data_IF_823202716527
#
_entry.id   IF_823202716527
#
_cell.length_a   1.000
_cell.length_b   1.000
_cell.length_c   1.000
_cell.angle_alpha   90.00
_cell.angle_beta   90.00
_cell.angle_gamma   90.00
#
_symmetry.space_group_name_H-M   'P 1'
#
loop_
_entity.id
_entity.type
_entity.pdbx_description
1 polymer ?
#
# COMPACT_ATOMS: atom_id res chain seq x y z
N UNK A 1 9.12 -59.42 15.00
CA UNK A 1 9.82 -59.27 13.85
C UNK A 1 9.22 -58.23 12.71
N UNK A 2 9.55 -57.27 12.19
CA UNK A 2 11.16 -56.68 12.66
C UNK A 2 10.96 -55.29 13.02
N UNK A 3 11.98 -55.20 14.55
CA UNK A 3 12.55 -54.00 14.41
C UNK A 3 12.95 -53.44 13.77
N UNK A 4 13.15 -52.00 13.47
CA UNK A 4 14.33 -51.21 12.96
C UNK A 4 13.93 -49.77 13.51
N UNK A 5 15.43 -50.00 14.36
CA UNK A 5 16.18 -49.37 15.42
C UNK A 5 16.37 -47.80 14.70
N UNK A 6 16.01 -46.81 14.89
CA UNK A 6 16.83 -45.24 14.54
C UNK A 6 16.23 -44.58 15.84
N UNK A 7 17.49 -43.88 16.87
CA UNK A 7 17.99 -43.06 17.14
C UNK A 7 17.25 -41.51 17.65
N UNK A 8 17.47 -41.82 19.32
CA UNK A 8 16.93 -40.29 20.31
C UNK A 8 17.87 -39.54 19.42
N UNK A 9 17.00 -38.03 18.74
CA UNK A 9 17.47 -36.89 18.50
C UNK A 9 16.10 -36.00 19.64
N UNK A 10 16.67 -35.57 20.26
CA UNK A 10 15.96 -34.65 21.57
C UNK A 10 14.68 -33.21 20.96
N UNK A 11 13.21 -33.51 21.36
CA UNK A 11 12.71 -32.67 21.33
C UNK A 11 12.25 -31.84 20.28
N UNK A 12 11.53 -31.79 19.60
CA UNK A 12 10.31 -31.76 18.55
C UNK A 12 8.95 -32.37 19.46
N UNK A 13 7.69 -31.91 19.67
CA UNK A 13 7.05 -32.37 19.77
C UNK A 13 6.42 -32.17 18.45
N UNK A 14 6.04 -32.93 17.41
CA UNK A 14 5.32 -33.13 16.25
C UNK A 14 3.55 -32.79 17.24
N UNK A 15 3.55 -31.82 17.38
CA UNK A 15 1.79 -30.88 17.37
C UNK A 15 1.21 -31.57 16.32
N UNK A 16 0.22 -32.20 16.00
CA UNK A 16 -0.80 -33.09 15.38
C UNK A 16 -1.62 -31.36 14.94
N UNK A 17 -1.58 -31.07 13.83
CA UNK A 17 -2.21 -29.89 13.77
C UNK A 17 -3.73 -30.29 13.51
N UNK A 18 -4.19 -30.61 14.38
CA UNK A 18 -6.10 -30.71 15.19
C UNK A 18 -6.34 -29.32 15.31
N UNK A 19 -7.40 -29.17 13.91
CA UNK A 19 -8.64 -28.46 14.41
C UNK A 19 -8.59 -26.89 15.45
N UNK A 20 -7.71 -26.25 14.79
CA UNK A 20 -8.22 -24.86 15.05
C UNK A 20 -8.95 -24.56 14.14
N UNK A 21 -9.95 -24.30 14.54
CA UNK A 21 -11.14 -23.68 13.86
C UNK A 21 -10.41 -22.21 13.38
N UNK A 22 -10.16 -22.59 11.74
CA UNK A 22 -9.52 -21.14 11.46
C UNK A 22 -10.51 -19.61 11.44
N UNK A 23 -10.90 -18.98 12.21
CA UNK A 23 -11.75 -18.16 11.94
C UNK A 23 -11.36 -17.72 10.61
N UNK A 24 -13.04 -17.72 9.60
CA UNK A 24 -12.70 -17.59 8.40
C UNK A 24 -13.47 -16.30 8.19
N UNK A 25 -12.80 -15.61 7.35
CA UNK A 25 -13.04 -14.08 7.47
C UNK A 25 -13.89 -13.74 6.13
N UNK A 26 -15.03 -12.82 5.42
CA UNK A 26 -14.87 -12.53 3.95
C UNK A 26 -15.09 -10.87 3.95
N UNK A 27 -15.33 -10.30 2.93
CA UNK A 27 -15.62 -9.01 2.58
C UNK A 27 -16.72 -8.75 2.05
N UNK A 28 -17.82 -7.64 2.89
CA UNK A 28 -19.27 -7.58 2.64
C UNK A 28 -19.37 -6.09 1.79
N UNK A 29 -19.92 -6.01 0.37
CA UNK A 29 -19.85 -4.73 0.15
C UNK A 29 -21.15 -4.00 0.88
N UNK A 30 -20.81 -2.73 1.41
CA UNK A 30 -21.29 -2.00 2.02
C UNK A 30 -22.08 -0.85 1.36
N UNK A 31 -21.69 -0.11 0.63
CA UNK A 31 -22.36 0.79 -0.48
C UNK A 31 -20.64 1.04 -1.30
N UNK A 32 -21.46 1.96 -2.62
CA UNK A 32 -20.80 2.69 -3.29
C UNK A 32 -20.63 4.07 -3.03
N UNK A 33 -19.87 4.82 -3.19
CA UNK A 33 -19.35 6.39 -2.99
C UNK A 33 -19.11 6.84 -4.84
N UNK A 34 -20.23 7.74 -5.53
CA UNK A 34 -19.89 8.06 -6.81
C UNK A 34 -18.71 9.42 -6.34
N UNK A 35 -17.88 9.43 -6.90
CA UNK A 35 -16.72 10.69 -7.30
C UNK A 35 -17.61 12.12 -8.06
N UNK A 36 -18.54 12.70 -7.39
CA UNK A 36 -18.94 13.78 -8.09
C UNK A 36 -17.98 14.92 -8.06
N UNK A 37 -17.05 15.08 -9.42
CA UNK A 37 -15.40 16.12 -9.41
C UNK A 37 -16.44 17.41 -10.21
N UNK A 38 -17.80 17.31 -10.69
CA UNK A 38 -18.39 18.28 -11.39
C UNK A 38 -17.92 18.16 -13.24
N UNK A 39 -17.24 19.23 -13.52
CA UNK A 39 -16.82 19.56 -14.90
C UNK A 39 -15.56 18.78 -14.73
N UNK A 40 -14.99 18.35 -13.59
CA UNK A 40 -12.97 17.66 -13.72
C UNK A 40 -13.49 16.12 -14.19
N UNK A 41 -12.58 15.69 -14.70
CA UNK A 41 -11.92 14.77 -15.22
C UNK A 41 -11.13 13.93 -14.79
N UNK A 42 -11.37 12.94 -13.89
CA UNK A 42 -10.49 11.93 -12.91
C UNK A 42 -9.84 11.18 -14.18
N UNK A 43 -8.48 11.48 -14.07
CA UNK A 43 -7.70 10.59 -14.63
C UNK A 43 -7.02 9.28 -14.20
N UNK A 44 -5.84 9.26 -13.65
CA UNK A 44 -5.47 8.09 -12.85
C UNK A 44 -4.92 8.29 -11.07
N UNK A 45 -5.67 7.49 -10.73
CA UNK A 45 -5.69 7.71 -8.90
C UNK A 45 -4.69 6.88 -8.81
N UNK A 46 -3.21 8.06 -7.97
CA UNK A 46 -2.42 6.73 -7.26
C UNK A 46 -2.64 6.45 -6.00
N UNK A 47 -3.36 7.38 -4.97
CA UNK A 47 -3.39 7.11 -3.88
C UNK A 47 -4.99 7.25 -3.60
N UNK A 48 -5.54 6.86 -1.98
CA UNK A 48 -6.28 7.44 -1.51
C UNK A 48 -6.32 6.91 0.27
N UNK A 49 -6.47 8.33 0.41
CA UNK A 49 -6.67 8.42 2.02
C UNK A 49 -7.82 9.23 2.67
N UNK A 50 -8.46 8.65 3.34
CA UNK A 50 -9.12 9.22 4.62
C UNK A 50 -8.61 9.54 5.35
N UNK A 51 -9.51 11.43 6.11
CA UNK A 51 -9.41 11.52 7.18
C UNK A 51 -10.25 11.23 8.79
N UNK A 52 -9.67 12.27 9.56
CA UNK A 52 -10.56 11.36 10.70
C UNK A 52 -11.95 12.58 11.30
N UNK A 53 -12.22 13.16 9.74
CA UNK A 53 -13.59 13.76 9.44
C UNK A 53 -14.48 12.79 8.40
N UNK A 54 -13.45 11.97 7.81
CA UNK A 54 -14.34 11.25 6.92
C UNK A 54 -14.26 11.82 5.11
N UNK A 55 -13.13 12.63 5.30
CA UNK A 55 -13.05 13.28 4.09
C UNK A 55 -12.07 12.75 3.10
N UNK A 56 -12.39 12.38 1.92
CA UNK A 56 -11.04 11.83 0.71
C UNK A 56 -10.39 12.27 0.51
N UNK A 57 -9.15 12.11 0.11
CA UNK A 57 -8.36 12.75 -0.70
C UNK A 57 -7.57 11.70 -1.50
N UNK A 58 -7.21 12.09 -2.94
CA UNK A 58 -7.39 11.13 -4.11
C UNK A 58 -6.19 11.63 -4.34
N UNK A 59 -5.17 11.30 -4.88
CA UNK A 59 -3.94 11.55 -5.37
C UNK A 59 -4.17 11.09 -6.63
N UNK A 60 -4.51 12.28 -7.86
CA UNK A 60 -4.59 12.06 -8.86
C UNK A 60 -3.36 12.57 -10.16
N UNK A 61 -2.58 11.64 -10.41
CA UNK A 61 -1.14 12.01 -11.30
C UNK A 61 -1.24 12.06 -13.03
N UNK A 62 -2.36 11.86 -13.34
CA UNK A 62 -2.31 12.25 -14.91
C UNK A 62 -3.09 13.43 -14.81
N UNK A 63 -3.97 14.32 -14.03
CA UNK A 63 -4.57 15.74 -13.72
C UNK A 63 -3.16 16.63 -12.76
N UNK A 64 -2.17 15.89 -12.15
CA UNK A 64 -1.21 16.76 -11.17
C UNK A 64 -1.92 16.98 -10.40
N UNK A 65 -2.53 16.50 -9.29
CA UNK A 65 -3.40 17.35 -8.43
C UNK A 65 -3.88 16.36 -7.25
N UNK A 66 -4.32 16.84 -6.01
CA UNK A 66 -5.22 15.81 -5.14
C UNK A 66 -6.41 16.51 -5.19
N UNK A 67 -8.03 15.45 -5.20
CA UNK A 67 -8.75 15.46 -5.65
C UNK A 67 -9.56 15.68 -3.70
N UNK A 68 -10.00 16.76 -3.36
CA UNK A 68 -10.37 16.62 -1.80
C UNK A 68 -11.78 16.34 -1.91
N UNK A 69 -12.26 15.42 -1.47
CA UNK A 69 -13.94 14.81 -1.52
C UNK A 69 -14.83 14.92 -0.24
N UNK A 70 -15.70 15.71 0.08
CA UNK A 70 -16.53 14.82 1.03
C UNK A 70 -16.65 13.55 1.50
N UNK A 71 -17.70 13.39 2.46
CA UNK A 71 -18.18 11.81 2.84
C UNK A 71 -18.77 11.45 2.23
N UNK A 72 -19.59 11.84 0.93
CA UNK A 72 -20.40 11.62 -0.13
C UNK A 72 -19.76 11.64 -1.37
N UNK A 73 -18.40 11.82 -1.59
CA UNK A 73 -17.40 11.68 -2.43
C UNK A 73 -17.81 13.03 -3.70
N UNK A 74 -18.61 14.04 -3.12
CA UNK A 74 -18.18 15.59 -3.77
C UNK A 74 -16.92 16.16 -3.27
N UNK A 75 -16.75 17.15 -4.02
CA UNK A 75 -15.39 17.25 -4.74
C UNK A 75 -15.52 18.72 -3.52
N UNK A 76 -15.04 18.79 -3.05
CA UNK A 76 -14.36 19.92 -1.89
C UNK A 76 -13.65 21.11 -2.73
N UNK A 77 -12.40 20.63 -2.85
CA UNK A 77 -11.37 21.33 -3.54
C UNK A 77 -10.20 20.39 -4.39
N UNK A 78 -9.63 21.40 -5.60
CA UNK A 78 -8.84 20.67 -6.26
C UNK A 78 -7.49 21.65 -5.46
N UNK A 79 -6.72 20.65 -5.04
CA UNK A 79 -5.28 20.75 -4.82
C UNK A 79 -4.06 20.79 -6.02
N UNK A 80 -3.18 21.74 -5.93
CA UNK A 80 -2.26 21.57 -6.84
C UNK A 80 -2.62 22.16 -8.75
N UNK A 81 -1.54 21.82 -9.63
CA UNK A 81 -1.84 21.86 -10.94
C UNK A 81 -0.55 21.34 -11.74
N UNK A 82 -0.32 21.19 -12.42
CA UNK A 82 0.63 20.73 -13.19
C UNK A 82 1.77 21.95 -13.01
N UNK A 83 2.93 21.67 -12.54
CA UNK A 83 4.15 22.42 -12.94
C UNK A 83 5.35 22.08 -12.01
N UNK A 84 6.07 22.76 -11.67
CA UNK A 84 6.97 23.04 -10.52
C UNK A 84 7.45 23.82 -9.55
N UNK A 85 6.23 24.95 -9.69
CA UNK A 85 6.65 26.19 -9.06
C UNK A 85 5.75 26.25 -7.64
N UNK A 86 5.48 26.86 -6.85
CA UNK A 86 4.86 26.80 -5.11
C UNK A 86 3.36 26.59 -5.60
N UNK A 87 3.15 25.52 -4.93
CA UNK A 87 1.66 24.70 -4.60
C UNK A 87 1.50 23.92 -6.18
N UNK A 88 2.40 23.92 -7.33
CA UNK A 88 2.08 23.39 -8.66
C UNK A 88 2.94 21.94 -8.08
N UNK A 89 1.97 20.57 -9.04
CA UNK A 89 2.49 19.34 -8.72
C UNK A 89 3.24 18.57 -10.11
N UNK A 90 3.70 17.33 -10.16
CA UNK A 90 4.12 17.11 -10.84
C UNK A 90 4.34 15.18 -11.03
N UNK A 91 3.00 14.83 -11.07
CA UNK A 91 2.85 12.89 -10.70
C UNK A 91 2.53 12.53 -9.65
N UNK A 92 1.99 13.60 -8.96
CA UNK A 92 1.89 13.35 -7.26
C UNK A 92 1.19 11.68 -7.10
N UNK A 93 2.21 11.15 -6.21
CA UNK A 93 1.90 9.67 -6.41
C UNK A 93 1.59 9.00 -4.40
N UNK A 94 1.24 10.09 -3.86
CA UNK A 94 0.82 9.73 -2.64
C UNK A 94 0.83 11.12 -1.74
N UNK A 95 -0.07 10.80 -0.68
CA UNK A 95 -0.56 11.84 0.22
C UNK A 95 -1.20 11.62 1.11
N UNK A 96 -1.35 12.29 2.71
CA UNK A 96 -1.07 12.17 3.90
C UNK A 96 -1.82 13.31 4.51
N UNK A 97 -2.58 13.54 6.09
CA UNK A 97 -2.88 14.22 6.18
C UNK A 97 -2.36 14.43 7.93
N UNK A 98 -2.02 15.49 8.32
CA UNK A 98 -1.41 15.87 9.67
C UNK A 98 -2.02 16.71 9.96
N UNK A 99 -2.79 16.90 11.15
CA UNK A 99 -3.38 18.77 11.94
C UNK A 99 -4.43 19.17 10.92
N UNK A 100 -4.40 20.05 10.80
CA UNK A 100 -4.44 20.96 9.45
C UNK A 100 -4.18 21.23 8.34
N UNK A 101 -3.46 20.06 7.83
CA UNK A 101 -2.50 20.11 7.17
C UNK A 101 -2.82 18.88 5.80
N UNK A 102 -2.81 19.36 4.51
CA UNK A 102 -2.32 18.18 3.61
C UNK A 102 -1.10 17.98 2.91
N UNK A 103 -0.39 16.91 2.94
CA UNK A 103 0.72 16.52 2.48
C UNK A 103 1.09 15.93 0.88
N UNK A 104 1.36 16.22 0.46
CA UNK A 104 1.34 15.06 -0.94
C UNK A 104 3.12 15.47 -1.67
N UNK A 105 3.09 14.13 -1.57
CA UNK A 105 4.31 13.62 -2.16
C UNK A 105 4.73 13.98 -3.77
N UNK A 106 5.29 14.77 -3.97
CA UNK A 106 5.37 15.38 -5.56
C UNK A 106 6.46 14.58 -6.31
N UNK A 107 6.09 13.48 -6.63
CA UNK A 107 7.31 12.11 -7.15
C UNK A 107 8.52 13.12 -8.41
N UNK A 108 7.68 13.55 -9.36
CA UNK A 108 7.65 14.18 -10.43
C UNK A 108 8.89 15.53 -10.46
N UNK A 109 8.75 15.78 -8.99
CA UNK A 109 9.72 17.26 -8.54
C UNK A 109 10.56 16.86 -7.90
N UNK A 110 10.55 15.60 -6.97
CA UNK A 110 11.31 15.03 -5.68
C UNK A 110 10.97 16.01 -4.87
N UNK A 111 9.93 16.22 -4.19
CA UNK A 111 9.48 16.90 -2.52
C UNK A 111 8.38 16.32 -2.25
N UNK A 112 8.01 16.90 -1.59
CA UNK A 112 6.78 16.99 -0.32
C UNK A 112 6.58 18.26 -0.30
N UNK A 113 5.28 18.62 -0.70
CA UNK A 113 4.38 19.75 -0.95
C UNK A 113 3.41 19.63 0.30
N UNK A 114 3.21 20.37 0.96
CA UNK A 114 2.82 20.81 2.05
C UNK A 114 1.53 22.20 1.77
N UNK A 115 -0.26 21.98 1.80
CA UNK A 115 -0.73 22.61 1.78
C UNK A 115 -1.95 22.45 3.16
N UNK A 116 -2.43 24.12 3.22
CA UNK A 116 -3.55 24.07 4.05
C UNK A 116 -5.02 23.14 3.85
N UNK A 117 -5.79 23.13 4.63
CA UNK A 117 -7.28 22.53 4.19
C UNK A 117 -8.38 23.72 3.49
N UNK A 118 -7.63 24.63 3.12
CA UNK A 118 -8.07 25.47 2.49
C UNK A 118 -7.90 25.33 0.90
N UNK A 119 -6.74 24.85 0.79
CA UNK A 119 -6.00 24.53 -0.51
C UNK A 119 -4.89 25.63 -0.59
N UNK A 120 -4.41 26.20 0.21
CA UNK A 120 -3.37 27.30 0.58
C UNK A 120 -2.58 26.87 0.71
N UNK A 121 -1.20 26.93 -0.40
CA UNK A 121 0.36 26.10 -0.66
C UNK A 121 1.01 26.89 0.57
N UNK A 122 1.59 26.18 1.74
CA UNK A 122 2.02 26.31 2.95
C UNK A 122 3.57 26.67 2.60
N UNK A 123 4.49 25.39 2.45
CA UNK A 123 5.37 25.18 2.13
C UNK A 123 5.99 23.80 1.24
N UNK A 124 7.19 23.97 1.07
CA UNK A 124 7.80 22.43 0.38
C UNK A 124 9.49 22.16 0.77
N UNK A 125 9.62 21.08 0.64
CA UNK A 125 10.98 20.57 0.54
C UNK A 125 11.31 19.59 -0.08
N UNK A 126 12.95 19.10 -0.25
CA UNK A 126 13.05 18.66 -1.03
C UNK A 126 13.13 17.10 -0.49
N UNK A 127 13.51 16.32 -1.23
CA UNK A 127 13.60 14.73 -0.74
C UNK A 127 14.68 14.19 -1.29
N UNK A 128 15.62 13.73 -0.86
CA UNK A 128 16.99 12.87 -1.55
C UNK A 128 16.74 11.95 -2.79
N UNK A 129 15.73 11.68 -2.52
CA UNK A 129 14.73 10.24 -4.03
C UNK A 129 14.31 11.00 -4.86
N UNK A 130 14.58 10.02 -6.07
CA UNK A 130 14.31 9.86 -7.48
C UNK A 130 12.94 8.72 -7.38
N UNK A 131 12.02 9.08 -8.08
CA UNK A 131 10.60 7.95 -8.29
C UNK A 131 10.22 7.51 -6.53
N UNK A 132 9.99 8.28 -6.07
CA UNK A 132 9.54 8.13 -4.40
C UNK A 132 7.76 7.58 -4.38
N UNK A 133 7.80 6.53 -3.73
CA UNK A 133 6.80 5.92 -3.95
C UNK A 133 4.97 6.00 -3.22
N UNK A 134 5.72 6.14 -1.41
CA UNK A 134 4.99 5.99 -0.73
C UNK A 134 4.97 7.20 0.47
N UNK A 135 3.98 7.57 1.48
CA UNK A 135 4.19 8.68 2.07
C UNK A 135 3.37 8.52 3.35
N UNK A 136 3.73 8.61 4.84
CA UNK A 136 2.87 8.57 5.78
C UNK A 136 3.41 9.86 6.53
N UNK A 137 2.35 10.21 7.54
CA UNK A 137 2.36 11.20 8.60
C UNK A 137 2.56 10.17 9.86
N UNK A 138 3.11 10.56 10.53
CA UNK A 138 2.93 9.95 12.35
C UNK A 138 2.04 11.18 12.72
N UNK A 139 1.90 10.38 14.02
CA UNK A 139 0.50 11.58 14.81
C UNK A 139 1.61 12.58 15.59
N UNK A 140 3.14 12.45 15.79
CA UNK A 140 3.53 13.96 15.96
C UNK A 140 4.63 14.72 15.18
N UNK A 141 3.79 14.35 13.84
CA UNK A 141 4.51 15.18 12.67
C UNK A 141 5.56 14.80 12.13
N UNK A 142 6.08 13.58 12.19
CA UNK A 142 7.02 13.13 10.95
C UNK A 142 6.63 12.75 9.91
N UNK A 143 7.60 12.85 8.76
CA UNK A 143 6.85 12.26 7.47
C UNK A 143 7.77 10.61 7.17
N UNK A 144 7.60 9.64 6.86
CA UNK A 144 8.15 8.92 6.40
C UNK A 144 7.89 8.94 4.42
N UNK A 145 9.00 8.98 3.76
CA UNK A 145 9.03 8.42 2.55
C UNK A 145 9.69 7.58 2.14
N UNK A 146 9.55 6.89 1.27
CA UNK A 146 10.01 5.51 0.71
C UNK A 146 10.67 5.46 -1.18
N UNK A 147 11.26 5.26 -1.44
CA UNK A 147 11.65 4.74 -2.66
C UNK A 147 12.49 3.45 -2.71
N UNK A 148 12.04 3.05 -4.04
CA UNK A 148 12.08 1.75 -4.95
C UNK A 148 13.88 1.69 -5.04
N UNK A 149 14.46 2.65 -5.28
CA UNK A 149 15.62 3.02 -5.76
C UNK A 149 16.94 3.09 -4.53
N UNK A 150 16.48 3.05 -3.48
CA UNK A 150 17.54 3.97 -1.84
C UNK A 150 17.34 2.25 -1.38
N UNK A 151 18.84 2.13 -0.96
CA UNK A 151 18.99 0.95 -0.06
C UNK A 151 18.57 1.13 1.43
N UNK A 152 18.17 1.92 1.72
CA UNK A 152 17.11 2.35 2.92
C UNK A 152 15.42 1.91 2.49
N UNK A 153 15.05 0.86 3.56
CA UNK A 153 13.37 1.04 3.57
C UNK A 153 12.59 2.20 3.11
N UNK A 154 13.25 3.24 4.26
CA UNK A 154 12.41 4.79 4.34
C UNK A 154 13.78 5.68 5.13
N UNK A 155 13.31 7.13 4.55
CA UNK A 155 13.65 8.14 5.47
C UNK A 155 12.52 8.84 5.83
N UNK A 156 12.99 9.11 7.29
CA UNK A 156 12.04 9.89 8.26
C UNK A 156 12.48 11.36 8.06
N UNK A 157 11.34 12.55 7.71
CA UNK A 157 11.55 13.61 8.37
C UNK A 157 11.05 14.21 8.33
N UNK A 158 10.95 15.20 9.33
CA UNK A 158 10.78 16.78 10.22
C UNK A 158 9.86 17.53 8.64
N UNK A 159 8.69 18.31 9.47
CA UNK A 159 7.93 18.80 8.85
C UNK A 159 8.67 20.10 7.88
N UNK A 160 9.71 20.47 8.69
CA UNK A 160 10.77 21.75 7.40
C UNK A 160 11.61 20.73 6.75
N UNK A 161 11.30 19.79 6.38
CA UNK A 161 12.50 18.97 5.76
C UNK A 161 13.70 18.21 6.42
N UNK A 162 14.04 18.52 7.48
CA UNK A 162 15.25 17.93 7.96
C UNK A 162 15.55 16.53 7.85
N UNK A 163 16.16 15.43 7.77
CA UNK A 163 16.03 14.27 7.61
C UNK A 163 16.44 13.73 9.40
N UNK A 164 15.63 13.01 9.90
CA UNK A 164 15.40 12.61 10.87
C UNK A 164 16.04 11.37 11.37
N UNK A 165 16.35 10.64 10.23
CA UNK A 165 16.79 8.87 10.47
C UNK A 165 16.15 8.12 8.95
N UNK A 166 17.11 7.44 8.73
CA UNK A 166 16.42 6.08 7.97
C UNK A 166 15.89 4.90 8.43
N UNK A 167 15.08 4.02 8.20
CA UNK A 167 15.17 3.11 8.39
C UNK A 167 15.23 1.69 7.51
N UNK A 168 15.83 0.19 8.00
CA UNK A 168 16.08 -0.41 7.59
C UNK A 168 16.88 -0.24 5.90
N UNK A 169 17.44 -1.76 5.96
CA UNK A 169 18.67 -1.66 4.76
C UNK A 169 18.20 -2.91 4.09
N UNK A 170 18.15 -2.38 2.72
CA UNK A 170 17.80 -3.06 1.59
C UNK A 170 19.75 -3.73 1.31
N UNK A 171 19.71 -5.42 1.59
CA UNK A 171 21.01 -6.18 1.01
C UNK A 171 20.56 -5.81 -0.68
N UNK A 172 20.68 -5.21 -1.85
CA UNK A 172 20.79 -5.62 -2.87
C UNK A 172 21.14 -7.15 -3.03
N UNK A 173 20.32 -7.90 -3.26
CA UNK A 173 20.66 -9.34 -4.55
C UNK A 173 21.63 -7.87 -5.54
N UNK A 174 22.50 -8.47 -5.80
CA UNK A 174 22.88 -7.70 -7.07
C UNK A 174 22.61 -8.12 -8.41
N UNK A 175 22.03 -9.45 -8.57
CA UNK A 175 21.62 -10.15 -9.28
C UNK A 175 20.05 -9.48 -9.96
N UNK A 176 19.39 -9.26 -9.33
CA UNK A 176 18.01 -8.55 -9.42
C UNK A 176 17.72 -7.54 -9.59
N UNK A 177 18.05 -7.09 -11.00
CA UNK A 177 16.89 -5.36 -10.95
C UNK A 177 15.96 -5.59 -10.20
N UNK A 178 15.18 -5.17 -8.99
CA UNK A 178 14.33 -5.61 -8.31
C UNK A 178 12.96 -4.98 -8.96
N UNK A 179 12.33 -6.05 -9.96
CA UNK A 179 11.33 -5.28 -10.70
C UNK A 179 10.26 -4.39 -9.72
N UNK A 180 9.58 -3.39 -10.47
CA UNK A 180 8.81 -1.89 -10.14
C UNK A 180 7.67 -2.96 -9.18
N UNK A 181 7.40 -2.70 -7.96
CA UNK A 181 6.07 -2.96 -7.69
C UNK A 181 5.97 -1.61 -6.02
N UNK A 182 4.85 -0.64 -6.78
CA UNK A 182 4.69 0.52 -5.53
C UNK A 182 4.49 -0.23 -4.25
N UNK A 183 5.45 0.50 -3.30
CA UNK A 183 5.56 -0.15 -1.73
C UNK A 183 4.53 1.29 -1.05
N UNK A 184 4.30 0.84 -0.35
CA UNK A 184 2.59 1.82 0.68
C UNK A 184 3.16 1.38 1.99
N UNK A 185 2.62 2.73 2.55
CA UNK A 185 2.74 2.39 4.11
C UNK A 185 0.87 2.54 4.40
N UNK A 186 0.92 1.89 5.61
CA UNK A 186 0.07 1.98 6.56
C UNK A 186 -0.05 2.31 7.49
N UNK A 187 -0.67 2.35 8.25
CA UNK A 187 -0.70 2.83 10.41
C UNK A 187 -1.85 1.98 10.89
N UNK A 188 -1.28 2.04 11.99
CA UNK A 188 -2.23 0.91 13.13
C UNK A 188 -2.58 1.90 13.42
N UNK A 189 -4.04 1.40 14.71
CA UNK A 189 -4.46 2.78 15.54
C UNK A 189 -3.13 2.99 16.67
N UNK A 190 -2.25 2.04 17.14
CA UNK A 190 -1.19 2.28 17.72
C UNK A 190 -0.54 3.00 17.72
N UNK A 191 -0.23 3.79 16.28
CA UNK A 191 0.74 4.16 15.32
C UNK A 191 2.17 3.85 14.89
N UNK A 192 1.30 2.46 14.98
CA UNK A 192 2.80 1.05 14.26
C UNK A 192 2.90 1.90 12.71
N UNK A 193 3.83 1.60 12.22
CA UNK A 193 4.04 1.44 10.46
C UNK A 193 3.93 0.41 10.06
N UNK A 194 2.93 0.16 9.53
CA UNK A 194 3.04 -1.24 8.50
C UNK A 194 3.61 -0.61 7.65
N UNK A 195 4.52 -1.41 6.58
CA UNK A 195 5.47 -1.21 5.85
C UNK A 195 4.99 -2.48 4.77
N UNK A 196 5.20 -2.32 3.70
CA UNK A 196 5.38 -3.08 2.54
C UNK A 196 6.69 -3.00 1.52
N UNK A 197 7.53 -3.90 1.86
CA UNK A 197 8.89 -4.24 1.46
C UNK A 197 9.09 -4.63 -0.26
N UNK A 198 10.33 -4.73 -0.63
CA UNK A 198 9.97 -5.40 -1.81
C UNK A 198 9.20 -6.76 -2.15
N UNK A 199 9.15 -7.79 -3.38
CA UNK A 199 8.20 -8.85 -3.07
C UNK A 199 9.22 -10.10 -2.49
N UNK A 200 10.76 -9.66 -2.04
CA UNK A 200 11.43 -10.88 -1.98
C UNK A 200 11.27 -10.67 0.05
N UNK A 201 10.68 -9.53 0.52
CA UNK A 201 10.46 -9.78 1.83
C UNK A 201 9.19 -9.13 2.19
N UNK A 202 9.48 -9.65 4.06
CA UNK A 202 7.98 -9.51 4.76
C UNK A 202 7.56 -8.31 4.86
N UNK A 203 6.12 -8.22 4.61
CA UNK A 203 4.93 -6.83 5.24
C UNK A 203 5.99 -6.76 6.75
N UNK A 204 6.41 -5.81 7.26
CA UNK A 204 6.89 -5.31 8.25
C UNK A 204 5.93 -4.74 9.56
N UNK A 205 5.67 -4.72 10.69
CA UNK A 205 4.58 -3.91 11.66
C UNK A 205 5.75 -3.28 12.26
N UNK A 206 6.07 -1.71 12.47
CA UNK A 206 7.41 -1.60 13.12
C UNK A 206 6.65 -0.01 14.31
N UNK A 207 7.90 0.23 14.89
CA UNK A 207 8.10 1.55 15.90
C UNK A 207 8.41 2.76 14.46
N UNK A 208 8.46 3.93 14.73
CA UNK A 208 9.24 5.10 14.12
C UNK A 208 11.20 4.94 14.57
N UNK A 209 11.09 4.01 15.54
CA UNK A 209 12.20 4.43 15.91
C UNK A 209 13.16 3.24 14.64
N UNK A 210 12.28 1.99 13.99
CA UNK A 210 12.59 1.05 13.46
C UNK A 210 12.50 -0.71 13.85
N UNK A 211 12.04 -0.36 15.04
CA UNK A 211 12.15 -1.68 15.84
C UNK A 211 10.74 -2.43 14.92
N UNK A 212 11.36 -3.52 14.50
CA UNK A 212 10.16 -4.67 14.47
C UNK A 212 9.72 -5.40 15.47
N UNK A 213 8.16 -5.45 15.39
CA UNK A 213 7.59 -5.43 16.07
C UNK A 213 6.62 -7.39 15.25
N UNK A 214 6.75 -7.03 14.61
CA UNK A 214 5.72 -8.51 13.52
C UNK A 214 6.30 -8.36 12.15
N UNK A 215 6.04 -9.42 11.58
CA UNK A 215 6.51 -9.96 10.50
C UNK A 215 5.60 -10.67 9.15
N UNK A 216 4.92 -10.56 8.57
CA UNK A 216 3.44 -10.86 7.75
C UNK A 216 4.28 -11.29 6.21
N UNK A 217 4.59 -12.92 6.61
CA UNK A 217 4.75 -13.78 5.40
C UNK A 217 3.86 -14.01 4.34
N UNK A 218 3.27 -13.13 3.71
CA UNK A 218 2.79 -13.31 2.48
C UNK A 218 3.04 -14.22 1.58
N UNK A 219 2.38 -15.34 1.80
CA UNK A 219 2.70 -16.55 0.80
C UNK A 219 3.17 -16.28 -0.65
N UNK A 220 3.58 -15.56 -1.18
CA UNK A 220 4.49 -15.61 -2.35
C UNK A 220 4.45 -16.75 -3.02
N UNK A 221 3.55 -17.15 -3.94
CA UNK A 221 4.26 -18.55 -4.75
C UNK A 221 5.04 -18.23 -5.42
N UNK A 222 6.21 -19.30 -4.80
CA UNK A 222 8.24 -19.15 -4.95
C UNK A 222 7.68 -19.30 -6.77
N UNK A 223 8.17 -18.58 -7.05
CA UNK A 223 8.91 -19.03 -7.75
C UNK A 223 10.35 -19.52 -7.33
N UNK A 224 10.52 -20.96 -7.57
CA UNK A 224 11.48 -21.46 -6.64
C UNK A 224 12.61 -20.76 -7.22
N UNK A 225 13.77 -20.76 -6.14
CA UNK A 225 15.57 -20.31 -6.57
C UNK A 225 15.79 -20.41 -8.11
N UNK A 226 15.83 -19.30 -8.89
CA UNK A 226 16.35 -19.36 -10.23
C UNK A 226 17.66 -19.47 -9.95
N UNK A 227 17.87 -20.38 -10.21
CA UNK A 227 20.07 -20.49 -10.60
C UNK A 227 19.90 -20.60 -11.54
N UNK A 228 20.90 -19.63 -12.30
CA UNK A 228 21.37 -19.18 -13.85
C UNK A 228 22.85 -19.75 -13.82
N UNK A 229 23.35 -20.88 -14.66
CA UNK A 229 24.94 -21.07 -14.86
C UNK A 229 24.79 -20.84 -16.34
N UNK A 230 25.51 -19.82 -17.01
CA UNK A 230 26.21 -19.81 -18.37
C UNK A 230 25.80 -18.87 -19.07
N UNK A 231 25.10 -17.37 -18.36
CA UNK A 231 25.91 -16.06 -19.26
C UNK A 231 24.75 -15.68 -20.44
N UNK A 232 23.40 -15.53 -20.04
CA UNK A 232 22.30 -15.32 -21.02
C UNK A 232 21.77 -14.18 -21.10
N UNK A 233 21.12 -13.41 -22.45
CA UNK A 233 20.88 -12.35 -22.51
C UNK A 233 19.43 -11.71 -22.07
N UNK A 234 19.37 -10.52 -21.53
CA UNK A 234 18.13 -10.19 -20.99
C UNK A 234 16.40 -10.14 -22.03
N UNK A 235 15.46 -10.25 -21.91
CA UNK A 235 14.45 -10.23 -22.33
C UNK A 235 14.15 -8.49 -22.59
N UNK A 236 13.15 -8.23 -23.67
CA UNK A 236 12.46 -7.12 -23.80
C UNK A 236 11.62 -6.42 -22.81
N UNK A 237 11.80 -5.18 -22.67
CA UNK A 237 11.06 -4.56 -21.28
C UNK A 237 9.27 -4.51 -21.78
N UNK A 238 9.14 -5.36 -22.52
CA UNK A 238 7.53 -5.34 -23.15
C UNK A 238 7.12 -6.78 -22.78
N UNK A 239 8.20 -7.52 -22.85
CA UNK A 239 7.80 -8.96 -21.88
C UNK A 239 7.44 -9.17 -20.24
N UNK A 240 8.28 -7.86 -19.81
CA UNK A 240 8.54 -7.67 -18.27
C UNK A 240 6.92 -7.21 -18.15
N UNK A 241 6.64 -6.21 -18.89
CA UNK A 241 5.11 -5.75 -18.41
C UNK A 241 3.84 -7.22 -18.61
N UNK A 242 4.32 -7.79 -18.56
CA UNK A 242 3.03 -9.00 -18.71
C UNK A 242 3.41 -10.06 -17.45
N UNK A 243 4.27 -9.89 -16.21
CA UNK A 243 4.57 -10.72 -15.54
C UNK A 243 4.69 -9.85 -14.33
N UNK A 244 3.62 -10.34 -13.55
CA UNK A 244 3.34 -10.65 -11.51
C UNK A 244 4.33 -9.22 -11.33
N UNK A 245 3.76 -7.86 -11.39
CA UNK A 245 4.22 -7.03 -10.45
C UNK A 245 3.18 -6.58 -9.18
N UNK A 246 3.42 -7.87 -8.19
CA UNK A 246 3.15 -7.54 -6.59
C UNK A 246 3.08 -6.30 -6.40
N UNK A 247 2.09 -5.31 -6.00
CA UNK A 247 2.39 -4.46 -5.25
C UNK A 247 1.27 -5.38 -3.78
N UNK A 248 2.71 -4.84 -3.21
CA UNK A 248 2.05 -5.08 -1.53
C UNK A 248 1.69 -3.99 -1.28
N UNK A 249 0.13 -4.32 -0.35
CA UNK A 249 -0.49 -2.95 -0.08
C UNK A 249 -0.74 -3.83 1.76
N UNK A 250 -0.21 -3.15 2.80
CA UNK A 250 -0.26 -3.42 4.34
C UNK A 250 -1.75 -2.42 4.42
N UNK A 251 -2.24 -3.32 5.35
CA UNK A 251 -3.74 -2.21 5.47
C UNK A 251 -4.22 -2.73 7.02
N UNK A 252 -4.34 -2.21 8.16
CA UNK A 252 -4.37 -2.43 9.70
C UNK A 252 -5.89 -2.65 9.36
N UNK A 253 -7.08 -3.80 9.78
CA UNK A 253 -8.12 -3.40 10.14
C UNK A 253 -8.50 -3.93 11.43
N UNK A 254 -9.11 -3.28 12.15
CA UNK A 254 -8.61 -4.02 13.67
C UNK A 254 -7.85 -4.36 13.89
N UNK A 255 -7.96 -5.34 14.83
CA UNK A 255 -6.81 -6.53 15.40
C UNK A 255 -6.41 -7.17 14.11
N UNK A 256 -6.81 -7.26 12.65
CA UNK A 256 -6.03 -7.73 11.41
C UNK A 256 -4.82 -7.23 10.66
N UNK A 257 -4.37 -7.27 10.33
CA UNK A 257 -3.10 -7.10 8.78
C UNK A 257 -3.57 -7.79 7.76
N UNK A 258 -4.17 -7.18 6.78
CA UNK A 258 -4.43 -7.49 5.59
C UNK A 258 -3.02 -7.11 4.84
N UNK A 259 -2.63 -7.88 3.88
CA UNK A 259 -1.69 -8.08 2.86
C UNK A 259 -2.23 -8.51 1.51
N UNK A 260 -2.50 -7.15 0.56
CA UNK A 260 -2.73 -7.29 -0.55
C UNK A 260 -2.16 -7.35 -1.69
N UNK A 261 -2.12 -8.11 -2.63
CA UNK A 261 -1.75 -8.09 -3.58
C UNK A 261 -2.03 -8.20 -5.33
N UNK A 262 -1.86 -7.34 -6.29
CA UNK A 262 -2.00 -7.52 -7.62
C UNK A 262 -1.71 -8.27 -8.46
N UNK A 263 -2.00 -9.18 -9.37
CA UNK A 263 -1.75 -9.67 -11.03
C UNK A 263 -1.96 -8.95 -11.76
N UNK A 264 -1.82 -8.16 -12.72
CA UNK A 264 -1.73 -7.76 -14.10
C UNK A 264 -1.71 -8.78 -15.30
N UNK A 265 -2.88 -9.09 -15.60
CA UNK A 265 -2.94 -10.19 -17.14
C UNK A 265 -3.38 -9.11 -18.20
N UNK A 266 -2.28 -9.43 -19.13
CA UNK A 266 -3.02 -8.50 -20.44
C UNK A 266 -4.18 -9.08 -21.06
N UNK A 267 -4.62 -10.34 -20.75
CA UNK A 267 -5.73 -10.76 -21.68
C UNK A 267 -7.08 -11.05 -20.26
N UNK A 268 -6.64 -11.35 -18.95
CA UNK A 268 -7.73 -11.60 -17.87
C UNK A 268 -7.74 -10.04 -17.48
N UNK A 269 -7.05 -9.26 -17.47
CA UNK A 269 -7.27 -7.74 -16.42
C UNK A 269 -6.64 -7.73 -15.06
N UNK A 270 -7.14 -7.14 -14.60
CA UNK A 270 -6.24 -7.21 -12.74
C UNK A 270 -7.18 -7.95 -12.00
N UNK A 271 -6.28 -8.92 -11.16
CA UNK A 271 -6.51 -9.68 -10.31
C UNK A 271 -6.24 -9.22 -9.04
N UNK A 272 -7.15 -9.23 -8.14
CA UNK A 272 -6.77 -9.19 -6.27
C UNK A 272 -6.67 -10.22 -5.23
N UNK A 273 -5.50 -10.20 -4.65
CA UNK A 273 -5.66 -11.45 -3.57
C UNK A 273 -4.78 -10.91 -2.50
N UNK A 274 -5.68 -11.63 -1.31
CA UNK A 274 -5.92 -10.79 0.31
C UNK A 274 -4.50 -12.07 0.55
N UNK A 275 -4.08 -11.63 1.68
CA UNK A 275 -3.24 -12.85 2.87
C UNK A 275 -3.99 -11.85 4.09
N UNK A 276 -4.35 -12.95 5.27
CA UNK A 276 -4.95 -11.77 6.39
C UNK A 276 -3.95 -12.91 7.88
N UNK A 277 -3.37 -11.35 8.56
CA UNK A 277 -2.80 -11.98 9.78
C UNK A 277 -3.80 -11.03 10.91
N UNK A 278 -3.52 -12.15 12.21
CA UNK A 278 -3.70 -11.50 13.79
C UNK A 278 -2.51 -10.39 13.66
N UNK A 279 -2.70 -9.15 14.37
CA UNK A 279 -2.00 -8.54 14.46
C UNK A 279 -0.24 -9.13 14.92
N UNK A 280 -0.03 -9.90 15.15
CA UNK A 280 1.13 -10.60 15.78
C UNK A 280 1.92 -11.35 14.85
N UNK A 281 0.97 -11.84 14.03
CA UNK A 281 1.18 -12.48 12.63
C UNK A 281 1.29 -13.92 12.34
N UNK A 282 0.08 -13.96 13.07
CA UNK A 282 -0.46 -15.69 12.49
C UNK A 282 -1.49 -15.74 11.70
N UNK A 283 -1.95 -16.40 10.48
CA UNK A 283 -2.42 -16.21 9.63
C UNK A 283 -3.89 -16.46 10.06
N UNK A 284 -4.59 -15.78 9.08
CA UNK A 284 -6.22 -16.27 9.21
C UNK A 284 -6.73 -16.48 7.71
N UNK A 285 -8.07 -17.47 7.52
CA UNK A 285 -8.69 -17.79 6.78
C UNK A 285 -9.71 -16.45 6.08
N UNK A 286 -9.15 -15.80 4.70
CA UNK A 286 -9.82 -15.58 3.98
C UNK A 286 -10.51 -16.35 2.89
N UNK A 287 -12.18 -16.28 3.04
CA UNK A 287 -13.08 -17.14 1.80
C UNK A 287 -12.71 -16.45 0.49
N UNK A 288 -12.25 -15.64 0.42
CA UNK A 288 -12.44 -15.27 -0.90
C UNK A 288 -11.14 -14.49 -1.42
N UNK A 289 -11.08 -13.90 -2.80
CA UNK A 289 -10.18 -13.15 -3.41
C UNK A 289 -10.48 -11.51 -3.05
N UNK A 290 -9.93 -10.59 -3.33
CA UNK A 290 -9.75 -9.67 -2.77
C UNK A 290 -10.59 -9.04 -4.56
N UNK A 291 -12.10 -8.55 -4.18
CA UNK A 291 -12.87 -7.55 -5.01
C UNK A 291 -12.36 -5.96 -5.88
N UNK A 292 -11.42 -5.75 -5.28
CA UNK A 292 -10.91 -4.57 -5.30
C UNK A 292 -8.88 -4.60 -4.81
N UNK A 293 -8.57 -3.38 -5.08
CA UNK A 293 -7.43 -2.81 -4.56
C UNK A 293 -7.86 -2.23 -3.08
N UNK A 294 -7.71 -2.16 -1.96
CA UNK A 294 -7.87 -1.28 -0.91
C UNK A 294 -7.08 -0.42 -0.65
N UNK A 295 -7.35 0.96 -0.87
CA UNK A 295 -6.29 1.79 0.14
C UNK A 295 -6.51 2.70 1.26
N UNK A 296 -7.68 2.65 1.45
CA UNK A 296 -7.92 3.38 2.84
C UNK A 296 -8.37 2.37 4.29
N UNK A 297 -8.54 2.62 5.38
CA UNK A 297 -9.30 2.15 6.52
C UNK A 297 -9.49 2.73 7.59
N UNK A 298 -11.22 2.97 7.82
CA UNK A 298 -11.57 3.15 8.82
C UNK A 298 -12.22 2.57 9.68
N UNK A 299 -12.40 2.53 10.79
CA UNK A 299 -13.15 1.55 11.89
C UNK A 299 -12.94 -0.02 10.88
N UNK A 300 -13.79 -0.52 11.03
CA UNK A 300 -14.16 -2.13 10.09
C UNK A 300 -14.53 -1.44 8.89
N UNK A 301 -14.32 -0.64 8.22
CA UNK A 301 -14.79 -0.10 6.84
C UNK A 301 -12.84 -0.10 5.76
N UNK A 302 -13.51 -0.52 4.70
CA UNK A 302 -12.25 -0.88 4.03
C UNK A 302 -12.93 0.23 2.78
N UNK A 303 -12.14 1.44 1.80
CA UNK A 303 -12.53 2.04 1.13
C UNK A 303 -11.50 1.13 -0.07
N UNK A 304 -11.69 1.13 -1.51
CA UNK A 304 -11.31 0.86 -2.56
C UNK A 304 -11.43 1.86 -3.57
N UNK A 305 -10.73 2.18 -5.08
CA UNK A 305 -11.46 2.43 -6.17
C UNK A 305 -11.61 1.60 -6.85
N UNK A 306 -12.94 1.60 -7.71
CA UNK A 306 -13.21 1.41 -8.98
C UNK A 306 -13.30 1.99 -10.12
N UNK A 307 -12.21 1.80 -11.32
CA UNK A 307 -11.85 2.79 -12.40
C UNK A 307 -12.41 2.05 -13.30
N UNK A 308 -13.27 1.03 -12.93
CA UNK A 308 -13.83 0.43 -14.45
C UNK A 308 -14.89 1.19 -15.04
N UNK A 309 -14.75 1.65 -16.33
CA UNK A 309 -15.20 2.65 -17.03
C UNK A 309 -16.55 1.89 -17.41
N UNK A 310 -17.87 3.06 -16.87
CA UNK A 310 -19.27 2.28 -17.11
C UNK A 310 -19.60 2.96 -18.25
N UNK A 311 -19.14 2.25 -19.92
CA UNK A 311 -19.21 2.22 -20.95
C UNK A 311 -18.95 3.67 -21.84
N UNK A 312 -18.64 4.12 -22.84
CA UNK A 312 -18.85 5.12 -23.80
C UNK A 312 -19.46 6.36 -23.19
N UNK A 313 -18.85 7.04 -22.40
CA UNK A 313 -19.36 8.68 -21.92
C UNK A 313 -18.89 8.51 -20.09
N UNK A 314 -18.39 7.48 -19.81
CA UNK A 314 -18.00 7.48 -18.66
C UNK A 314 -18.12 8.49 -17.41
N UNK A 315 -19.19 8.14 -16.53
CA UNK A 315 -18.94 8.95 -15.20
C UNK A 315 -17.72 8.50 -14.82
N UNK A 316 -17.46 9.64 -13.55
CA UNK A 316 -16.10 9.59 -12.90
C UNK A 316 -16.23 7.95 -11.86
N UNK A 317 -15.28 7.60 -11.34
CA UNK A 317 -14.71 6.48 -10.64
C UNK A 317 -15.59 7.01 -9.44
N UNK A 318 -15.93 5.49 -8.63
CA UNK A 318 -16.62 5.55 -7.74
C UNK A 318 -15.62 4.87 -6.40
N UNK A 319 -15.47 5.44 -5.06
CA UNK A 319 -15.15 4.66 -3.99
C UNK A 319 -16.20 3.63 -3.67
N UNK A 320 -15.33 2.60 -3.93
CA UNK A 320 -16.37 1.23 -2.82
C UNK A 320 -15.86 0.79 -1.49
N UNK A 321 -16.76 0.93 -1.07
CA UNK A 321 -17.10 0.63 0.57
C UNK A 321 -17.21 -0.93 1.00
N UNK A 322 -16.39 -1.48 1.89
CA UNK A 322 -16.42 -3.22 2.30
C UNK A 322 -16.33 -3.41 3.33
N UNK A 323 -16.65 -4.23 4.39
CA UNK A 323 -16.29 -4.44 5.26
C UNK A 323 -15.77 -5.73 6.04
N UNK A 324 -15.06 -5.98 6.65
CA UNK A 324 -14.21 -7.08 6.91
C UNK A 324 -15.28 -8.19 8.02
N UNK A 325 -16.02 -9.14 7.37
CA UNK A 325 -17.10 -9.88 8.58
C UNK A 325 -16.16 -11.25 8.81
N UNK A 326 -16.14 -11.46 10.09
CA UNK A 326 -15.93 -13.07 10.44
C UNK A 326 -17.50 -14.28 9.92
N UNK A 327 -16.95 -14.95 9.21
CA UNK A 327 -17.75 -16.13 8.85
C UNK A 327 -18.77 -16.99 9.64
N UNK A 328 -19.05 -16.49 10.67
CA UNK A 328 -19.41 -17.92 11.05
C UNK A 328 -20.18 -19.11 10.59
N UNK A 329 -19.10 -20.30 10.94
CA UNK A 329 -19.65 -21.69 10.44
C UNK A 329 -21.25 -21.84 10.84
N UNK A 330 -21.86 -21.80 10.35
CA UNK A 330 -23.64 -22.68 10.30
C UNK A 330 -23.22 -24.02 9.54
#
# INVERSE_FOLDING_TARGET
>A
MKLVAAVLVTGLALIPVSDVSAQTFSFEKTSDIPLDLGDEIAGQIGDLIQDTAGRFYLTDFQQNTVWMCDTKGRLIRRLGREGAGPGELNLPSGTTVYEDKVIVLDKGNSRVVVFTMDGTYVDDFRIDYFMATGILASKDGRIAVNSLWEPTLFTVYDMDGSVVGSRGERVPDQSVFTMMGDQHFNQTSAGHILYSTVKEYPVLRMKWDGTVLAEYEADSPGYGKLVFPSGVQFPKISDILKTWTPILRPLAIGDHVLVQRKKVDLESGIEYFGDLFTMDGAPVQLAMELPYQFYAVDDDLLYGIDTTPLDEGADNPYIVVYRLTEVNGR
#
